data_IF_525486991519
#
_entry.id   IF_525486991519
#
_cell.length_a   1.000
_cell.length_b   1.000
_cell.length_c   1.000
_cell.angle_alpha   90.00
_cell.angle_beta   90.00
_cell.angle_gamma   90.00
#
_symmetry.space_group_name_H-M   'P 1'
#
loop_
_entity.id
_entity.type
_entity.pdbx_description
1 polymer ?
#
# COMPACT_ATOMS: atom_id res chain seq x y z
N UNK A 1 5.27 -2.48 -8.29
CA UNK A 1 5.75 -1.15 -8.17
C UNK A 1 3.84 -0.63 -8.64
N UNK A 2 4.02 -0.58 -10.39
CA UNK A 2 2.24 0.25 -10.37
C UNK A 2 1.36 -0.40 -10.25
N UNK A 3 1.13 -2.25 -10.23
CA UNK A 3 0.19 -2.56 -9.79
C UNK A 3 -0.50 -2.35 -8.40
N UNK A 4 0.34 -2.26 -7.74
CA UNK A 4 0.28 -1.82 -6.17
C UNK A 4 -0.32 -0.18 -6.78
N UNK A 5 0.19 0.32 -7.06
CA UNK A 5 -0.48 2.09 -7.42
C UNK A 5 -1.68 1.88 -8.22
N UNK A 6 -2.08 1.06 -8.98
CA UNK A 6 -3.07 0.79 -9.43
C UNK A 6 -4.10 0.25 -9.12
N UNK A 7 -4.15 -0.78 -8.00
CA UNK A 7 -5.43 -1.22 -6.97
C UNK A 7 -5.40 -0.64 -5.82
N UNK A 8 -4.67 0.12 -5.17
CA UNK A 8 -4.51 1.08 -4.16
C UNK A 8 -5.35 2.44 -4.73
N UNK A 9 -4.74 2.52 -5.91
CA UNK A 9 -5.82 3.60 -6.31
C UNK A 9 -7.29 3.39 -6.65
N UNK A 10 -7.62 1.90 -6.93
CA UNK A 10 -9.32 1.73 -7.37
C UNK A 10 -9.90 1.77 -5.79
N UNK A 11 -9.12 1.12 -4.41
CA UNK A 11 -9.40 0.78 -3.02
C UNK A 11 -10.04 2.74 -2.68
N UNK A 12 -8.68 3.21 -2.62
CA UNK A 12 -8.89 4.69 -2.48
C UNK A 12 -9.75 5.46 -2.87
N UNK A 13 -10.07 5.36 -4.17
CA UNK A 13 -11.45 5.99 -4.47
C UNK A 13 -12.62 5.73 -4.48
N UNK A 14 -12.94 4.10 -4.04
CA UNK A 14 -13.75 3.67 -3.33
C UNK A 14 -13.98 3.76 -1.88
N UNK A 15 -13.02 3.97 -1.57
CA UNK A 15 -13.25 4.64 -0.03
C UNK A 15 -13.47 6.25 0.35
N UNK A 16 -13.01 6.67 -0.52
CA UNK A 16 -13.18 8.03 -0.54
C UNK A 16 -14.39 8.47 -1.53
N UNK A 17 -15.14 7.74 -1.91
CA UNK A 17 -16.65 7.57 -2.45
C UNK A 17 -17.53 7.37 -1.48
N UNK A 18 -16.76 6.35 -0.23
CA UNK A 18 -17.89 5.68 0.63
C UNK A 18 -17.79 7.18 1.47
N UNK A 19 -16.74 7.62 1.87
CA UNK A 19 -17.00 8.92 2.84
C UNK A 19 -17.49 10.48 2.37
N UNK A 20 -17.31 10.48 1.84
CA UNK A 20 -17.87 11.33 0.61
C UNK A 20 -19.40 11.02 1.01
N UNK A 21 -19.94 10.52 -0.30
CA UNK A 21 -21.46 9.98 0.43
C UNK A 21 -21.63 10.03 2.05
N UNK A 22 -21.01 9.62 3.06
CA UNK A 22 -20.93 9.70 4.34
C UNK A 22 -21.44 11.00 5.14
N UNK A 23 -20.72 11.95 4.87
CA UNK A 23 -20.42 13.33 4.79
C UNK A 23 -21.88 14.11 3.88
N UNK A 24 -22.42 13.73 2.70
CA UNK A 24 -23.19 14.68 2.41
C UNK A 24 -24.29 13.63 2.69
N UNK A 25 -24.40 12.47 3.12
CA UNK A 25 -25.95 12.22 4.00
C UNK A 25 -26.01 12.56 5.26
N UNK A 26 -24.79 12.85 6.36
CA UNK A 26 -24.74 13.47 7.75
C UNK A 26 -25.66 14.98 7.32
N UNK A 27 -24.45 15.61 6.28
CA UNK A 27 -24.73 17.16 6.17
C UNK A 27 -26.50 16.92 5.70
N UNK A 28 -26.83 15.83 4.79
CA UNK A 28 -28.58 16.03 4.45
C UNK A 28 -29.41 16.06 6.26
N UNK A 29 -29.26 15.00 6.79
CA UNK A 29 -29.38 14.87 7.92
C UNK A 29 -29.79 15.95 9.18
N UNK A 30 -28.18 16.51 9.21
CA UNK A 30 -27.92 17.88 9.76
C UNK A 30 -29.18 19.13 9.29
N UNK A 31 -29.62 18.82 8.09
CA UNK A 31 -30.06 19.95 7.51
C UNK A 31 -32.11 20.13 8.06
N UNK A 32 -32.13 18.96 8.06
CA UNK A 32 -33.79 17.97 8.53
C UNK A 32 -33.76 18.35 10.35
N UNK A 33 -34.22 19.13 10.84
CA UNK A 33 -34.67 19.16 12.23
C UNK A 33 -35.81 18.46 12.50
N UNK A 34 -36.30 17.59 11.85
CA UNK A 34 -37.43 16.88 12.27
C UNK A 34 -37.58 16.06 12.56
N UNK A 35 -36.31 14.50 12.40
CA UNK A 35 -36.23 13.56 13.17
C UNK A 35 -34.70 13.23 13.79
N UNK A 36 -35.07 12.10 14.25
CA UNK A 36 -34.06 11.86 15.25
C UNK A 36 -33.13 11.06 14.08
N UNK A 37 -31.89 10.94 14.14
CA UNK A 37 -30.90 10.42 12.76
C UNK A 37 -31.39 8.85 13.05
N UNK A 38 -31.66 8.20 13.82
CA UNK A 38 -32.57 6.39 13.77
C UNK A 38 -33.35 6.33 12.38
N UNK A 39 -34.19 7.19 12.94
CA UNK A 39 -35.94 8.02 11.64
C UNK A 39 -35.29 8.31 10.70
N UNK A 40 -34.46 9.42 10.66
CA UNK A 40 -33.83 9.94 9.12
C UNK A 40 -33.60 8.23 8.35
N UNK A 41 -32.38 7.99 9.17
CA UNK A 41 -31.47 6.68 8.35
C UNK A 41 -32.52 5.75 8.07
N UNK A 42 -33.90 5.40 8.93
CA UNK A 42 -34.45 4.42 7.86
C UNK A 42 -35.47 4.62 7.10
N UNK A 43 -36.02 6.06 7.13
CA UNK A 43 -37.04 6.31 6.10
C UNK A 43 -35.92 6.56 5.15
N UNK A 44 -34.87 7.36 4.68
CA UNK A 44 -34.15 6.83 3.61
C UNK A 44 -33.41 5.91 3.13
N UNK A 45 -33.30 4.74 3.47
CA UNK A 45 -33.11 3.21 3.87
C UNK A 45 -34.60 2.56 3.14
N UNK A 46 -35.49 3.27 3.58
CA UNK A 46 -37.07 2.81 2.96
C UNK A 46 -37.13 3.26 1.27
N UNK A 47 -36.49 3.81 1.08
CA UNK A 47 -37.00 4.83 -0.16
C UNK A 47 -35.56 4.43 -0.84
N UNK A 48 -34.60 3.57 -0.76
CA UNK A 48 -33.86 2.97 -1.64
C UNK A 48 -34.15 1.17 -1.05
N UNK A 49 -35.24 0.89 -0.64
CA UNK A 49 -35.50 -0.70 -0.73
C UNK A 49 -34.37 -1.42 -0.04
N UNK A 50 -33.65 -0.61 1.19
CA UNK A 50 -32.57 -1.33 2.22
C UNK A 50 -33.62 -1.82 3.21
N UNK A 51 -32.88 -2.91 3.72
CA UNK A 51 -33.93 -3.29 5.09
C UNK A 51 -32.21 -2.97 5.98
N UNK A 52 -32.33 -1.67 6.52
CA UNK A 52 -31.49 -1.67 7.32
C UNK A 52 -32.04 -1.61 9.02
N UNK A 53 -31.13 -2.71 9.70
CA UNK A 53 -31.66 -2.96 11.35
C UNK A 53 -30.71 -1.63 11.87
N UNK A 54 -31.42 -1.50 13.07
CA UNK A 54 -31.03 0.19 14.11
C UNK A 54 -29.39 0.01 13.86
N UNK A 55 -28.34 0.91 13.48
CA UNK A 55 -27.19 1.31 13.97
C UNK A 55 -27.12 1.75 15.56
N UNK A 56 -27.24 0.56 16.17
CA UNK A 56 -26.46 1.08 17.40
C UNK A 56 -24.92 0.73 18.16
N UNK A 57 -24.39 0.94 17.12
CA UNK A 57 -22.71 0.93 17.53
C UNK A 57 -22.21 2.05 17.77
N UNK A 58 -22.06 2.14 19.28
CA UNK A 58 -21.00 3.51 19.81
C UNK A 58 -19.97 3.10 19.15
N UNK A 59 -19.65 5.01 18.85
CA UNK A 59 -18.35 5.21 17.98
C UNK A 59 -18.57 4.53 16.52
N UNK A 60 -19.12 4.43 15.95
CA UNK A 60 -19.31 3.56 14.71
C UNK A 60 -18.75 4.36 13.72
N UNK A 61 -18.48 5.63 14.02
CA UNK A 61 -17.49 6.46 13.02
C UNK A 61 -15.87 5.54 13.11
N UNK A 62 -15.37 6.10 14.12
CA UNK A 62 -14.03 5.42 14.73
C UNK A 62 -13.72 3.90 14.15
N UNK A 63 -14.99 2.99 14.17
CA UNK A 63 -15.13 1.75 13.71
C UNK A 63 -14.62 1.40 12.32
N UNK A 64 -15.72 2.34 11.04
CA UNK A 64 -16.01 2.58 9.91
C UNK A 64 -14.46 2.61 9.56
N UNK A 65 -13.77 3.90 10.50
CA UNK A 65 -12.54 4.29 10.17
C UNK A 65 -11.14 3.61 9.85
N UNK A 66 -11.10 2.20 10.98
CA UNK A 66 -10.84 1.03 11.06
C UNK A 66 -11.07 -0.05 10.42
N UNK A 67 -12.13 -0.34 9.52
CA UNK A 67 -12.49 -1.00 8.52
C UNK A 67 -11.66 -0.56 7.27
N UNK A 68 -11.50 1.36 6.96
CA UNK A 68 -10.96 1.37 5.71
C UNK A 68 -9.50 1.13 5.81
N UNK A 69 -8.80 0.92 6.88
CA UNK A 69 -7.59 0.06 6.72
C UNK A 69 -7.44 -1.48 6.25
N UNK A 70 -8.49 -2.22 6.03
CA UNK A 70 -8.45 -3.51 5.43
C UNK A 70 -8.07 -4.07 3.91
N UNK A 71 -8.95 -2.86 3.23
CA UNK A 71 -7.98 -2.73 1.67
C UNK A 71 -6.46 -2.53 1.73
N UNK A 72 -6.03 -1.69 2.01
CA UNK A 72 -4.81 -0.80 2.13
C UNK A 72 -3.57 -1.80 2.52
N UNK A 73 -4.01 -2.58 3.72
CA UNK A 73 -2.96 -3.56 4.48
C UNK A 73 -2.90 -4.60 3.41
N UNK A 74 -4.55 -5.36 3.01
CA UNK A 74 -4.03 -6.14 2.38
C UNK A 74 -3.32 -6.42 0.65
N UNK A 75 -3.64 -4.67 0.10
CA UNK A 75 -3.27 -5.22 -1.26
C UNK A 75 -1.40 -4.67 -0.69
N UNK A 76 -0.88 -4.03 0.52
CA UNK A 76 0.19 -4.59 0.92
C UNK A 76 1.09 -5.73 1.39
N UNK A 77 -0.13 -6.19 2.03
CA UNK A 77 0.76 -7.84 2.01
C UNK A 77 0.57 -8.61 0.87
N UNK A 78 0.12 -8.47 -0.24
CA UNK A 78 0.14 -9.08 -1.43
C UNK A 78 1.53 -8.48 -2.15
N UNK A 79 1.82 -6.71 -2.53
CA UNK A 79 2.71 -6.47 -2.95
C UNK A 79 3.96 -6.79 -2.26
N UNK A 80 4.20 -6.90 -0.79
CA UNK A 80 5.35 -8.05 -0.06
C UNK A 80 5.79 -9.45 -0.87
N UNK A 81 4.31 -9.94 -1.04
CA UNK A 81 4.28 -11.71 -1.67
C UNK A 81 5.24 -11.43 -2.99
N UNK A 82 4.48 -10.08 -3.96
CA UNK A 82 5.08 -9.83 -5.48
C UNK A 82 6.37 -9.59 -5.48
N UNK A 83 6.86 -8.64 -4.52
CA UNK A 83 8.45 -8.22 -4.66
C UNK A 83 9.08 -9.25 -4.25
N UNK A 84 8.86 -9.89 -3.09
CA UNK A 84 9.78 -11.41 -3.12
C UNK A 84 9.85 -12.14 -4.48
N UNK A 85 8.70 -12.61 -5.06
CA UNK A 85 8.86 -13.03 -6.43
C UNK A 85 9.79 -12.32 -7.67
N UNK A 86 9.73 -10.80 -7.41
CA UNK A 86 10.43 -10.36 -8.27
C UNK A 86 11.83 -9.84 -8.17
N UNK A 87 12.42 -9.93 -6.95
CA UNK A 87 13.60 -10.37 -6.46
C UNK A 87 14.31 -11.72 -6.60
N UNK A 88 13.28 -12.68 -6.17
CA UNK A 88 14.01 -13.55 -7.06
C UNK A 88 14.32 -13.53 -8.42
N UNK A 89 13.18 -13.01 -9.19
CA UNK A 89 13.52 -13.19 -10.64
C UNK A 89 14.59 -12.22 -10.89
N UNK A 90 14.99 -11.16 -10.32
CA UNK A 90 15.69 -10.05 -10.55
C UNK A 90 17.09 -10.59 -10.02
N UNK A 91 17.62 -11.63 -8.95
CA UNK A 91 18.62 -11.31 -8.25
C UNK A 91 18.83 -13.08 -8.10
N UNK A 92 18.07 -14.42 -8.69
CA UNK A 92 18.54 -15.77 -8.22
C UNK A 92 18.32 -16.16 -6.74
N UNK A 93 17.78 -15.11 -5.83
CA UNK A 93 18.03 -15.02 -4.24
C UNK A 93 16.26 -14.67 -3.69
N UNK A 94 16.48 -16.28 -2.51
CA UNK A 94 14.98 -15.86 -2.04
C UNK A 94 15.04 -15.36 -1.05
N UNK A 95 14.22 -14.36 -0.76
CA UNK A 95 14.20 -13.94 0.68
C UNK A 95 13.51 -14.84 1.72
N UNK A 96 14.07 -15.12 2.92
CA UNK A 96 13.34 -15.89 3.67
C UNK A 96 12.28 -15.01 4.85
N UNK A 97 11.19 -15.52 4.87
CA UNK A 97 10.39 -15.10 5.97
C UNK A 97 10.07 -15.91 7.57
N UNK A 98 10.44 -14.41 8.21
CA UNK A 98 10.95 -14.99 10.26
C UNK A 98 9.34 -14.91 10.16
N UNK A 99 9.20 -16.40 11.13
CA UNK A 99 8.08 -16.45 12.27
C UNK A 99 7.53 -15.76 12.96
N UNK A 100 8.56 -14.68 13.75
CA UNK A 100 8.53 -14.24 14.48
C UNK A 100 8.98 -12.61 14.04
N UNK A 101 8.20 -12.22 13.41
CA UNK A 101 9.17 -10.74 12.37
C UNK A 101 7.87 -10.58 11.68
N UNK A 102 7.19 -9.89 11.23
CA UNK A 102 6.42 -9.19 9.93
C UNK A 102 7.02 -9.39 8.74
N UNK A 103 6.40 -9.35 7.67
CA UNK A 103 6.65 -9.75 6.52
C UNK A 103 7.37 -8.84 5.95
N UNK A 104 7.35 -7.11 5.93
CA UNK A 104 8.14 -6.26 6.04
C UNK A 104 9.32 -6.33 6.62
N UNK A 105 9.26 -6.57 8.02
CA UNK A 105 10.53 -6.56 8.94
C UNK A 105 11.38 -7.78 8.12
N UNK A 106 11.11 -8.71 7.90
CA UNK A 106 11.58 -9.84 7.08
C UNK A 106 12.33 -9.15 6.03
N UNK A 107 11.89 -8.96 5.34
CA UNK A 107 12.42 -8.48 3.80
C UNK A 107 13.26 -7.02 4.00
N UNK A 108 12.81 -5.91 4.95
CA UNK A 108 13.64 -5.35 5.75
C UNK A 108 15.10 -5.89 6.05
N UNK A 109 15.23 -6.64 6.65
CA UNK A 109 16.37 -7.10 7.45
C UNK A 109 17.18 -7.89 6.57
N UNK A 110 16.44 -8.67 5.69
CA UNK A 110 17.32 -9.19 4.45
C UNK A 110 18.38 -8.68 3.38
N UNK A 111 17.39 -7.25 3.01
CA UNK A 111 17.76 -6.79 2.51
C UNK A 111 19.32 -5.94 2.48
N UNK A 112 19.01 -5.48 4.39
CA UNK A 112 20.29 -4.66 4.53
C UNK A 112 21.29 -5.67 4.83
N UNK A 113 20.78 -6.79 5.09
CA UNK A 113 22.23 -7.68 5.55
C UNK A 113 22.99 -8.41 3.96
N UNK A 114 21.89 -8.01 2.82
CA UNK A 114 22.69 -8.41 1.56
C UNK A 114 23.37 -6.82 1.38
N UNK A 115 22.98 -6.11 2.00
CA UNK A 115 23.82 -4.51 1.83
C UNK A 115 23.16 -3.57 0.76
N UNK A 116 21.64 -3.57 0.81
CA UNK A 116 21.08 -2.96 -0.31
C UNK A 116 20.57 -1.61 0.63
N UNK A 117 20.57 -0.33 -0.23
CA UNK A 117 20.62 0.94 0.70
C UNK A 117 19.13 1.26 0.42
N UNK A 118 18.40 1.23 1.68
CA UNK A 118 16.67 1.35 1.55
C UNK A 118 16.75 2.12 2.55
N UNK A 119 16.24 3.83 2.31
CA UNK A 119 15.84 5.18 2.87
C UNK A 119 14.72 5.10 3.69
N UNK A 120 14.14 4.68 4.42
CA UNK A 120 13.17 4.61 4.57
C UNK A 120 12.91 5.70 6.26
N UNK A 121 11.75 6.90 6.15
CA UNK A 121 11.73 7.26 7.56
C UNK A 121 11.74 6.36 8.16
N UNK A 122 12.02 7.05 9.65
CA UNK A 122 12.27 6.20 10.80
C UNK A 122 11.10 5.80 11.58
N UNK A 123 10.26 6.61 11.15
CA UNK A 123 8.63 6.08 11.48
C UNK A 123 8.06 5.22 10.64
N UNK A 124 8.42 4.95 9.68
CA UNK A 124 7.61 4.43 8.28
C UNK A 124 7.63 2.87 8.98
N UNK A 125 8.24 2.07 9.24
CA UNK A 125 7.92 0.39 9.78
C UNK A 125 7.03 0.50 11.17
N UNK A 126 7.58 1.44 11.75
CA UNK A 126 6.50 1.59 13.18
C UNK A 126 4.83 2.33 12.86
N UNK A 127 4.79 3.06 11.94
CA UNK A 127 3.80 3.21 11.53
C UNK A 127 2.58 2.60 10.69
N UNK A 128 3.25 1.67 10.00
CA UNK A 128 2.89 0.66 9.45
C UNK A 128 2.52 -0.28 10.30
N UNK A 129 3.15 -0.67 11.29
CA UNK A 129 2.64 -1.79 11.87
C UNK A 129 1.71 -1.29 12.71
N UNK A 130 1.78 -0.19 13.34
CA UNK A 130 0.56 0.28 14.53
C UNK A 130 -0.53 0.23 13.34
N UNK A 131 -0.83 0.25 12.24
CA UNK A 131 -1.95 0.27 11.54
C UNK A 131 -2.62 -1.11 10.69
N UNK A 132 -1.44 -2.13 10.71
CA UNK A 132 -2.02 -3.36 10.77
C UNK A 132 -2.23 -3.60 12.10
N UNK A 133 -1.53 -3.67 13.06
CA UNK A 133 -1.82 -4.24 14.39
C UNK A 133 -3.41 -3.42 14.67
N UNK A 134 -4.32 -2.14 14.36
CA UNK A 134 -5.58 -2.09 14.61
C UNK A 134 -6.61 -2.36 13.50
N UNK A 135 -5.94 -3.14 11.93
CA UNK A 135 -7.13 -3.88 11.47
C UNK A 135 -6.89 -5.06 11.78
N UNK A 136 -5.49 -5.60 12.60
CA UNK A 136 -5.75 -6.95 12.84
C UNK A 136 -6.98 -7.10 14.26
N UNK A 137 -6.90 -5.97 14.79
CA UNK A 137 -7.97 -6.33 16.22
C UNK A 137 -9.14 -6.29 15.86
N UNK A 138 -9.71 -6.00 14.50
CA UNK A 138 -11.04 -5.87 14.08
C UNK A 138 -11.39 -7.20 13.68
N UNK A 139 -10.72 -8.17 13.57
CA UNK A 139 -11.28 -9.41 12.78
C UNK A 139 -10.71 -10.28 14.17
N UNK A 140 -10.64 -10.00 15.29
CA UNK A 140 -10.79 -11.03 16.44
C UNK A 140 -10.97 -10.71 18.02
N UNK A 141 -11.84 -10.46 18.15
CA UNK A 141 -12.30 -10.19 19.81
C UNK A 141 -11.00 -10.80 20.40
N UNK A 142 -10.88 -12.11 20.27
CA UNK A 142 -9.39 -12.96 21.65
C UNK A 142 -8.27 -12.47 21.04
N UNK A 143 -7.96 -11.53 20.32
CA UNK A 143 -6.64 -10.40 19.71
C UNK A 143 -6.89 -9.24 20.15
N UNK A 144 -7.47 -8.96 21.25
CA UNK A 144 -7.73 -7.53 21.70
C UNK A 144 -6.13 -6.83 22.49
N UNK A 145 -4.82 -6.73 21.39
CA UNK A 145 -3.76 -6.42 22.52
C UNK A 145 -3.84 -4.98 22.17
N UNK A 146 -5.05 -4.28 23.01
CA UNK A 146 -5.13 -2.75 23.38
C UNK A 146 -3.52 -2.18 23.80
N UNK A 147 -2.94 -2.94 24.75
CA UNK A 147 -2.17 -2.64 25.18
C UNK A 147 -0.95 -2.73 24.38
N UNK A 148 -0.36 -3.89 23.38
CA UNK A 148 0.23 -4.12 22.97
C UNK A 148 0.07 -2.84 21.56
N UNK A 149 -1.07 -2.30 21.46
CA UNK A 149 -1.21 -1.30 19.71
C UNK A 149 -0.98 0.28 20.45
N UNK A 150 -1.22 0.55 21.84
CA UNK A 150 -0.95 1.18 22.51
C UNK A 150 0.17 1.55 22.65
N UNK A 151 1.25 0.68 22.92
CA UNK A 151 2.70 0.65 23.10
C UNK A 151 3.27 1.17 22.09
N UNK A 152 2.69 0.60 20.95
CA UNK A 152 3.57 0.84 19.57
C UNK A 152 2.85 2.66 19.16
N UNK A 153 1.84 2.71 19.40
CA UNK A 153 0.99 4.09 19.48
C UNK A 153 2.11 5.13 19.97
N UNK A 154 2.23 4.76 20.88
CA UNK A 154 3.26 5.92 21.93
C UNK A 154 5.05 5.50 21.82
N UNK A 155 5.35 4.66 20.75
CA UNK A 155 6.78 4.52 20.42
C UNK A 155 6.73 5.64 19.29
N UNK A 156 5.79 6.23 18.81
CA UNK A 156 5.73 6.90 17.21
C UNK A 156 6.38 8.22 17.39
N UNK A 157 7.15 8.44 16.33
CA UNK A 157 7.56 9.75 16.43
C UNK A 157 6.63 10.15 15.70
N UNK A 158 5.76 10.90 16.26
CA UNK A 158 4.58 11.73 15.78
C UNK A 158 5.18 13.07 15.41
N UNK A 159 5.97 13.93 16.30
CA UNK A 159 6.60 14.95 15.49
C UNK A 159 6.84 14.88 13.88
N UNK A 160 7.93 13.79 13.60
CA UNK A 160 8.23 13.45 12.81
C UNK A 160 7.32 12.95 11.49
N UNK A 161 6.19 12.51 11.80
CA UNK A 161 4.95 12.14 11.08
C UNK A 161 4.76 13.10 10.54
N UNK A 162 4.01 14.11 11.49
CA UNK A 162 3.59 15.80 11.02
C UNK A 162 4.45 16.39 10.28
N UNK A 163 5.59 16.38 10.55
CA UNK A 163 6.59 16.98 9.83
C UNK A 163 6.82 16.64 8.24
N UNK A 164 6.77 15.15 7.98
CA UNK A 164 6.44 14.70 6.77
C UNK A 164 4.63 14.78 5.86
N UNK A 165 4.10 14.78 6.69
CA UNK A 165 2.50 14.83 6.41
C UNK A 165 1.87 16.26 7.12
N UNK A 166 2.27 17.49 6.91
CA UNK A 166 2.07 18.50 7.35
C UNK A 166 0.28 18.87 7.69
N UNK A 167 -0.47 18.61 6.18
CA UNK A 167 -1.64 18.48 6.47
C UNK A 167 -2.81 17.84 6.96
N UNK A 168 -2.38 16.47 7.57
CA UNK A 168 -3.44 15.50 8.19
C UNK A 168 -2.86 15.55 9.75
N UNK A 169 -4.08 15.62 10.40
CA UNK A 169 -4.50 15.67 11.96
C UNK A 169 -4.09 14.30 12.41
N UNK A 170 -3.98 12.90 11.48
CA UNK A 170 -3.18 11.56 11.90
C UNK A 170 -1.71 11.67 11.93
N UNK A 171 -1.52 10.73 12.82
CA UNK A 171 -1.99 9.29 13.46
C UNK A 171 -2.53 9.69 14.81
N UNK A 172 -3.98 8.74 14.75
CA UNK A 172 -4.79 9.30 16.66
C UNK A 172 -4.62 7.58 16.94
N UNK A 173 -4.86 7.64 17.92
CA UNK A 173 -5.13 6.24 18.89
C UNK A 173 -6.21 5.55 18.15
N UNK A 174 -6.38 4.21 18.67
CA UNK A 174 -6.93 3.25 18.41
C UNK A 174 -8.72 3.80 18.21
N UNK A 175 -8.72 4.63 19.43
CA UNK A 175 -10.27 4.75 19.48
C UNK A 175 -11.04 6.17 19.09
N UNK A 176 -10.11 7.18 18.79
CA UNK A 176 -9.70 8.30 17.90
C UNK A 176 -9.35 8.53 16.80
N UNK A 177 -9.90 7.41 15.57
CA UNK A 177 -9.54 7.49 14.34
C UNK A 177 -10.85 8.47 13.17
N UNK A 178 -9.36 8.53 12.17
CA UNK A 178 -10.32 9.62 11.35
C UNK A 178 -9.98 9.20 10.35
N UNK A 179 -10.21 9.55 9.09
CA UNK A 179 -9.99 9.47 7.48
C UNK A 179 -8.88 10.17 6.92
N UNK A 180 -8.67 11.23 7.68
CA UNK A 180 -6.51 10.95 7.51
C UNK A 180 -6.00 10.04 8.44
N UNK A 181 -6.64 8.98 9.03
CA UNK A 181 -5.56 8.00 9.37
C UNK A 181 -5.63 6.91 8.32
N UNK A 182 -6.70 6.93 7.35
CA UNK A 182 -6.93 5.88 6.20
C UNK A 182 -6.01 6.79 4.93
N UNK A 183 -5.98 7.77 5.30
CA UNK A 183 -4.58 9.13 4.35
C UNK A 183 -3.38 8.23 4.71
N UNK A 184 -3.38 8.91 5.55
CA UNK A 184 -1.51 8.23 6.08
C UNK A 184 -1.41 6.81 6.26
N UNK A 185 -2.20 6.39 6.33
CA UNK A 185 -1.83 4.83 6.33
C UNK A 185 -1.66 4.34 4.72
N UNK A 186 -2.55 4.89 3.55
CA UNK A 186 -2.08 4.63 2.40
C UNK A 186 -0.53 5.36 1.87
N UNK A 187 -0.92 6.47 1.95
CA UNK A 187 0.70 7.31 1.73
C UNK A 187 1.93 6.46 2.29
N UNK A 188 1.87 6.24 3.19
CA UNK A 188 2.90 5.42 3.92
C UNK A 188 3.64 4.63 3.31
N UNK A 189 2.23 3.44 3.13
CA UNK A 189 2.39 2.25 1.97
C UNK A 189 3.21 2.32 1.03
N UNK A 190 2.26 2.91 0.14
CA UNK A 190 2.94 3.97 -1.37
C UNK A 190 4.37 4.07 -1.34
N UNK A 191 4.98 4.97 -0.33
CA UNK A 191 6.34 5.25 0.58
C UNK A 191 7.08 4.34 0.23
N UNK A 192 6.79 3.55 1.25
CA UNK A 192 7.75 2.25 1.61
C UNK A 192 7.40 1.03 0.41
N UNK A 193 6.49 1.26 -0.53
CA UNK A 193 6.89 0.22 -1.73
C UNK A 193 7.88 0.96 -2.66
N UNK A 194 7.71 2.28 -2.75
CA UNK A 194 8.45 2.91 -3.54
C UNK A 194 10.36 2.68 -3.66
N UNK A 195 10.62 3.47 -2.10
CA UNK A 195 11.70 3.06 -1.49
C UNK A 195 11.97 1.41 -1.29
N UNK A 196 11.47 0.49 -1.43
CA UNK A 196 11.81 -0.80 -1.57
C UNK A 196 11.99 -1.26 -3.19
N UNK A 197 11.42 -0.56 -3.91
CA UNK A 197 11.66 -0.85 -5.36
C UNK A 197 12.93 -0.73 -6.04
N UNK A 198 13.21 0.77 -5.56
CA UNK A 198 14.42 2.13 -6.01
C UNK A 198 15.49 1.79 -5.32
N UNK A 199 15.17 1.04 -3.76
CA UNK A 199 16.74 0.02 -3.06
C UNK A 199 16.93 -0.69 -4.39
N UNK A 200 16.53 -1.75 -5.14
CA UNK A 200 17.23 -2.63 -5.98
C UNK A 200 17.86 -2.46 -7.20
N UNK A 201 17.47 -0.87 -7.48
CA UNK A 201 17.57 -0.65 -8.84
C UNK A 201 19.35 -0.86 -9.72
N UNK A 202 19.79 -0.18 -8.19
CA UNK A 202 21.56 0.33 -8.41
C UNK A 202 22.39 -1.07 -8.64
N UNK A 203 21.82 -2.34 -8.24
CA UNK A 203 22.03 -3.57 -8.43
C UNK A 203 21.69 -4.80 -9.54
N UNK A 204 21.19 -4.31 -10.12
CA UNK A 204 20.11 -5.06 -10.85
C UNK A 204 21.82 -4.95 -12.04
N UNK A 205 21.83 -6.29 -12.21
CA UNK A 205 22.90 -6.84 -13.02
C UNK A 205 21.98 -6.78 -14.40
N UNK A 206 21.39 -6.14 -15.48
CA UNK A 206 20.78 -6.22 -16.62
C UNK A 206 21.37 -7.19 -17.63
N UNK A 207 21.92 -7.55 -18.03
CA UNK A 207 22.55 -8.56 -18.86
C UNK A 207 22.58 -9.49 -18.33
N UNK A 208 22.85 -10.40 -17.23
CA UNK A 208 22.67 -11.59 -16.77
C UNK A 208 20.82 -11.47 -16.43
N UNK A 209 20.31 -11.22 -15.87
CA UNK A 209 18.97 -10.85 -15.90
C UNK A 209 17.93 -11.65 -17.58
N UNK A 210 18.45 -10.19 -18.44
CA UNK A 210 17.77 -10.85 -19.30
C UNK A 210 18.37 -12.13 -20.30
N UNK A 211 19.90 -12.47 -20.37
CA UNK A 211 20.08 -14.02 -20.60
C UNK A 211 18.84 -15.11 -20.11
N UNK A 212 18.58 -14.89 -18.48
CA UNK A 212 17.72 -16.04 -17.81
C UNK A 212 16.35 -15.34 -18.29
N UNK A 213 15.54 -14.18 -18.64
CA UNK A 213 14.71 -13.86 -18.67
C UNK A 213 14.19 -13.33 -20.18
N UNK A 214 14.82 -13.72 -21.08
CA UNK A 214 14.49 -13.40 -22.56
C UNK A 214 13.51 -13.66 -23.29
N UNK A 215 12.54 -14.65 -22.66
CA UNK A 215 11.09 -14.89 -22.44
C UNK A 215 10.12 -13.84 -22.41
N UNK A 216 10.64 -12.68 -21.52
CA UNK A 216 10.29 -11.75 -21.59
C UNK A 216 9.74 -10.38 -22.43
N UNK A 217 10.78 -10.75 -23.12
CA UNK A 217 10.65 -9.64 -24.47
C UNK A 217 10.62 -10.06 -25.60
N UNK A 218 9.32 -11.01 -25.86
CA UNK A 218 9.01 -11.99 -27.22
C UNK A 218 8.89 -10.89 -28.16
N UNK A 219 8.13 -9.60 -28.48
CA UNK A 219 8.30 -8.88 -29.52
C UNK A 219 9.62 -8.47 -29.92
N UNK A 220 11.12 -8.52 -29.33
CA UNK A 220 11.68 -7.84 -29.43
C UNK A 220 12.85 -7.97 -31.21
N UNK A 221 12.41 -9.05 -31.67
CA UNK A 221 12.85 -9.98 -32.44
C UNK A 221 11.75 -9.19 -34.01
N UNK A 222 10.64 -8.75 -33.62
CA UNK A 222 9.93 -7.86 -34.46
C UNK A 222 10.51 -6.73 -34.70
N UNK A 223 11.37 -6.02 -34.07
CA UNK A 223 12.24 -4.86 -33.74
C UNK A 223 13.41 -4.77 -34.31
N UNK A 224 14.43 -5.79 -34.75
CA UNK A 224 15.58 -5.66 -35.19
C UNK A 224 16.02 -4.66 -35.88
N UNK A 225 15.20 -4.54 -37.21
CA UNK A 225 15.96 -3.42 -37.80
C UNK A 225 15.82 -1.71 -37.27
N UNK A 226 15.07 -1.60 -35.78
CA UNK A 226 15.12 -0.34 -35.80
C UNK A 226 15.34 -0.37 -33.88
N UNK A 227 16.58 0.31 -33.54
CA UNK A 227 17.01 -0.15 -32.49
C UNK A 227 15.73 0.90 -31.45
N UNK A 228 15.62 2.04 -31.86
CA UNK A 228 14.89 3.24 -31.21
C UNK A 228 13.63 2.61 -30.59
N UNK A 229 13.00 1.37 -32.10
CA UNK A 229 11.88 0.87 -31.16
C UNK A 229 11.81 -0.23 -30.28
N UNK A 230 13.21 -0.94 -30.34
CA UNK A 230 13.51 -1.92 -29.38
C UNK A 230 14.02 -1.22 -28.02
N UNK A 231 14.40 -0.48 -27.83
CA UNK A 231 14.91 0.77 -26.36
C UNK A 231 13.60 1.06 -25.64
N UNK A 232 12.26 1.62 -26.60
CA UNK A 232 11.25 1.87 -26.34
C UNK A 232 10.41 0.51 -25.42
N UNK A 233 10.38 -0.21 -26.46
CA UNK A 233 9.95 -1.67 -26.16
C UNK A 233 10.19 -2.28 -24.18
N UNK A 234 11.69 -2.52 -24.60
CA UNK A 234 12.35 -3.20 -23.07
C UNK A 234 11.88 -1.82 -22.32
N UNK A 235 12.15 -0.70 -22.78
CA UNK A 235 12.06 0.13 -21.25
C UNK A 235 10.78 0.53 -20.89
N UNK A 236 9.80 0.23 -21.31
CA UNK A 236 8.10 0.01 -21.38
C UNK A 236 7.91 -1.28 -20.47
N UNK A 237 8.28 -2.47 -21.14
CA UNK A 237 7.80 -4.11 -20.08
C UNK A 237 8.54 -3.55 -18.83
N UNK A 238 9.60 -3.39 -18.68
CA UNK A 238 10.65 -3.05 -17.36
C UNK A 238 10.28 -2.08 -16.35
N UNK A 239 9.32 -0.88 -17.11
CA UNK A 239 8.55 -0.08 -16.00
C UNK A 239 7.30 -0.74 -15.95
N UNK A 240 6.57 -1.47 -16.69
CA UNK A 240 5.00 -1.99 -16.61
C UNK A 240 5.73 -3.22 -15.62
N UNK A 241 6.50 -4.06 -15.52
CA UNK A 241 6.42 -5.04 -15.13
C UNK A 241 6.75 -4.48 -13.31
N UNK A 242 7.97 -4.26 -13.44
CA UNK A 242 9.10 -3.85 -12.09
C UNK A 242 8.69 -1.85 -11.66
N UNK A 243 8.53 -1.29 -12.50
CA UNK A 243 7.90 -0.13 -12.12
C UNK A 243 9.47 1.07 -12.49
N UNK A 244 10.46 0.03 -12.51
CA UNK A 244 11.64 0.77 -13.03
C UNK A 244 11.85 1.35 -14.36
N UNK A 245 12.69 2.26 -14.33
CA UNK A 245 13.11 3.27 -15.32
C UNK A 245 14.25 3.39 -16.12
N UNK A 246 14.78 2.55 -16.81
CA UNK A 246 16.00 1.97 -17.12
C UNK A 246 16.41 3.30 -17.98
N UNK A 247 17.71 3.66 -17.72
CA UNK A 247 18.55 4.30 -18.41
C UNK A 247 19.11 3.78 -20.09
N UNK A 248 19.89 4.38 -20.77
CA UNK A 248 20.24 3.83 -21.83
C UNK A 248 21.52 2.79 -21.63
N UNK A 249 22.34 3.13 -21.03
CA UNK A 249 22.98 1.93 -20.75
C UNK A 249 22.25 0.41 -20.29
N UNK A 250 21.68 0.53 -19.28
CA UNK A 250 20.86 -0.69 -18.99
C UNK A 250 19.75 -1.19 -20.14
N UNK A 251 19.41 -0.63 -20.91
CA UNK A 251 18.99 -1.30 -22.46
C UNK A 251 20.02 -1.83 -23.42
N UNK A 252 21.46 -0.96 -23.19
CA UNK A 252 22.32 -1.83 -24.25
C UNK A 252 22.42 -3.04 -23.49
N UNK A 253 22.96 -3.07 -22.33
CA UNK A 253 23.07 -4.11 -21.53
C UNK A 253 22.26 -5.43 -21.75
N UNK A 254 20.81 -5.13 -21.70
CA UNK A 254 20.14 -6.21 -22.29
C UNK A 254 19.93 -6.42 -23.48
N UNK A 255 20.18 -5.36 -24.56
CA UNK A 255 20.29 -5.54 -26.05
C UNK A 255 21.52 -6.92 -26.31
N UNK A 256 22.46 -6.26 -25.99
CA UNK A 256 24.13 -7.34 -26.47
C UNK A 256 23.53 -8.69 -25.74
N UNK A 257 22.90 -8.86 -24.20
CA UNK A 257 22.97 -10.37 -23.66
C UNK A 257 21.49 -11.11 -24.28
N UNK A 258 20.49 -10.47 -25.19
CA UNK A 258 19.74 -11.02 -26.16
C UNK A 258 19.87 -11.68 -27.81
N UNK A 259 20.90 -10.90 -27.99
CA UNK A 259 21.33 -11.35 -29.44
C UNK A 259 21.94 -12.55 -29.44
#
# INVERSE_FOLDING_TARGET
MRRLWQVLGEYDALVEYIELTTRMFKTSFESQHELTFPEFLSSEAMKENISLNNLTLENYESFKYKYYLILPNSSFDRFLDDFRIDFHTLFDKNIPLSRHKTKLQSILDYLVGESFSISLEDFSASLYDYYRLVRNSLAHDSLKREPDIAAVFSSLNITEVHSRYPRLSAPHDMNNFTFDDFILCTANIKSIADKLTKSLESKIDWGKFSEHNSSLFPKLKKFRSNKIRQASYIKNVISDIYGIRLSDACVDDILISIE
#
